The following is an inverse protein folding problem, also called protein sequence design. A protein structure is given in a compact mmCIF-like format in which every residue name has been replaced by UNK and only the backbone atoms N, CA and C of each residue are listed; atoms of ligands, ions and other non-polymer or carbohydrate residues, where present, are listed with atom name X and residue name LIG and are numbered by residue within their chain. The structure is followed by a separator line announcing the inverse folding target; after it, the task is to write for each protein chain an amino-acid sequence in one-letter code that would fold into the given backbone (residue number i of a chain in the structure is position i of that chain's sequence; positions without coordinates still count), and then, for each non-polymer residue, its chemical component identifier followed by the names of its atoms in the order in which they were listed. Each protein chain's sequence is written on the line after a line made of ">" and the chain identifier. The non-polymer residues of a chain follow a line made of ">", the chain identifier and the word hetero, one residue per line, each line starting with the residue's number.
data_IF_472390109545
#
_entry.id   IF_472390109545
#
_cell.length_a   1.000
_cell.length_b   1.000
_cell.length_c   1.000
_cell.angle_alpha   90.00
_cell.angle_beta   90.00
_cell.angle_gamma   90.00
#
_symmetry.space_group_name_H-M   'P 1'
#
loop_
_entity.id
_entity.type
_entity.pdbx_description
1 polymer ?
#
# COMPACT_ATOMS: atom_id res chain seq x y z
N UNK A 1 -9.48 9.93 -23.82
CA UNK A 1 -9.98 9.50 -22.23
C UNK A 1 -9.88 9.85 -21.11
N UNK A 2 -11.47 9.99 -20.78
CA UNK A 2 -11.75 10.80 -20.18
C UNK A 2 -11.23 10.93 -18.55
N UNK A 3 -11.36 11.62 -17.37
CA UNK A 3 -10.30 11.69 -16.20
C UNK A 3 -11.36 10.62 -15.02
N UNK A 4 -10.51 10.62 -14.49
CA UNK A 4 -11.62 10.02 -13.28
C UNK A 4 -12.49 10.90 -12.56
N UNK A 5 -11.64 12.22 -12.34
CA UNK A 5 -12.63 13.50 -12.04
C UNK A 5 -13.91 12.95 -12.59
N UNK A 6 -14.33 13.13 -14.21
CA UNK A 6 -15.40 13.02 -14.80
C UNK A 6 -16.10 12.43 -14.09
N UNK A 7 -16.06 10.91 -14.13
CA UNK A 7 -16.84 10.29 -13.93
C UNK A 7 -17.55 10.63 -12.41
N UNK A 8 -16.60 10.95 -11.31
CA UNK A 8 -17.25 10.83 -10.03
C UNK A 8 -18.12 11.89 -9.84
N UNK A 9 -17.93 13.16 -10.01
CA UNK A 9 -18.84 14.67 -10.39
C UNK A 9 -19.79 14.83 -10.67
N UNK A 10 -20.76 13.91 -11.05
CA UNK A 10 -22.40 14.22 -11.54
C UNK A 10 -23.28 14.19 -10.20
N UNK A 11 -23.06 13.02 -9.70
CA UNK A 11 -24.06 12.41 -9.07
C UNK A 11 -24.39 12.69 -7.31
N UNK A 12 -23.48 13.58 -6.76
CA UNK A 12 -23.53 13.64 -5.38
C UNK A 12 -24.23 14.78 -4.86
N UNK A 13 -24.86 14.87 -5.85
CA UNK A 13 -25.41 16.85 -5.26
C UNK A 13 -27.04 17.08 -5.22
N UNK A 14 -27.88 16.56 -4.38
CA UNK A 14 -29.33 16.42 -3.59
C UNK A 14 -29.41 17.50 -2.87
N UNK A 15 -27.91 17.36 -1.57
CA UNK A 15 -28.57 17.97 -0.41
C UNK A 15 -27.15 18.84 0.26
N UNK A 16 -27.72 19.94 0.55
CA UNK A 16 -26.97 21.29 0.40
C UNK A 16 -27.01 21.71 2.21
N UNK A 17 -26.30 20.66 2.99
CA UNK A 17 -25.94 21.27 4.27
C UNK A 17 -24.33 21.62 4.36
N UNK A 18 -24.23 22.36 5.63
CA UNK A 18 -22.51 23.05 6.05
C UNK A 18 -21.49 22.05 6.29
N UNK A 19 -21.95 20.83 6.78
CA UNK A 19 -20.98 19.65 7.03
C UNK A 19 -21.53 18.74 5.58
N UNK A 20 -22.24 18.71 5.11
CA UNK A 20 -22.16 18.04 3.72
C UNK A 20 -21.40 18.44 2.40
N UNK A 21 -20.98 20.22 1.94
CA UNK A 21 -19.80 21.22 2.33
C UNK A 21 -18.92 20.82 2.15
N UNK A 22 -18.34 20.49 3.83
CA UNK A 22 -16.93 20.57 4.35
C UNK A 22 -16.38 18.56 3.55
N UNK A 23 -17.47 18.25 3.81
CA UNK A 23 -17.31 16.55 3.36
C UNK A 23 -17.31 16.23 2.26
N UNK A 24 -17.76 17.57 1.16
CA UNK A 24 -17.36 17.80 -0.09
C UNK A 24 -16.29 17.65 -0.60
N UNK A 25 -15.47 19.22 0.34
CA UNK A 25 -14.34 19.68 0.01
C UNK A 25 -13.58 18.77 -0.12
N UNK A 26 -13.72 17.93 1.46
CA UNK A 26 -12.50 16.80 1.65
C UNK A 26 -12.52 15.72 0.64
N UNK A 27 -13.38 15.07 0.05
CA UNK A 27 -13.56 14.24 -1.15
C UNK A 27 -12.73 14.67 -1.97
N UNK A 28 -12.77 15.93 -2.80
CA UNK A 28 -12.37 16.67 -3.86
C UNK A 28 -10.84 16.71 -3.36
N UNK A 29 -10.83 16.79 -2.80
CA UNK A 29 -9.15 17.23 -1.85
C UNK A 29 -8.39 15.85 -2.16
N UNK A 30 -8.83 14.79 -1.69
CA UNK A 30 -8.69 13.65 -1.60
C UNK A 30 -8.10 12.86 -2.82
N UNK A 31 -9.27 13.29 -3.98
CA UNK A 31 -9.27 12.70 -5.38
C UNK A 31 -8.23 13.61 -6.01
N UNK A 32 -8.12 15.03 -6.08
CA UNK A 32 -6.76 15.84 -6.37
C UNK A 32 -5.39 15.55 -6.08
N UNK A 33 -5.07 14.85 -4.43
CA UNK A 33 -3.66 13.99 -4.30
C UNK A 33 -3.62 13.14 -4.77
N UNK A 34 -4.93 12.01 -4.66
CA UNK A 34 -4.57 10.56 -5.63
C UNK A 34 -4.16 11.03 -6.89
N UNK A 35 -5.00 11.86 -7.40
CA UNK A 35 -4.17 11.86 -9.21
C UNK A 35 -2.94 12.70 -9.21
N UNK A 36 -2.43 13.30 -8.34
CA UNK A 36 -1.22 13.65 -8.02
C UNK A 36 -0.24 12.92 -7.41
N UNK A 37 -0.32 12.05 -6.61
CA UNK A 37 0.42 10.80 -6.38
C UNK A 37 0.55 10.07 -7.85
N UNK A 38 -0.72 9.46 -8.22
CA UNK A 38 -0.38 9.04 -10.03
C UNK A 38 0.36 9.33 -10.82
N UNK A 39 0.53 11.07 -10.73
CA UNK A 39 1.25 11.82 -12.07
C UNK A 39 2.96 11.58 -11.19
N UNK A 40 3.14 11.64 -9.89
CA UNK A 40 4.33 11.46 -9.28
C UNK A 40 5.16 10.47 -9.79
N UNK A 41 4.06 9.16 -9.46
CA UNK A 41 4.61 8.03 -9.58
C UNK A 41 4.57 7.42 -11.35
N UNK A 42 3.97 7.95 -12.21
CA UNK A 42 4.55 8.05 -13.87
C UNK A 42 5.44 8.95 -14.00
N UNK A 43 6.17 10.03 -13.43
CA UNK A 43 6.93 10.93 -13.54
C UNK A 43 8.12 10.44 -12.78
N UNK A 44 8.28 9.23 -12.29
CA UNK A 44 9.40 8.48 -11.23
C UNK A 44 9.83 9.46 -9.85
N UNK A 45 8.63 10.19 -9.65
CA UNK A 45 9.12 11.60 -8.20
C UNK A 45 8.32 10.90 -7.12
N UNK A 46 8.80 9.43 -6.54
CA UNK A 46 8.91 8.64 -5.89
C UNK A 46 7.92 9.10 -4.06
N UNK A 47 9.19 9.80 -4.06
CA UNK A 47 9.18 10.54 -2.74
C UNK A 47 7.96 11.26 -2.54
N UNK A 48 7.71 12.80 -3.76
CA UNK A 48 6.17 13.15 -3.49
C UNK A 48 4.95 12.28 -3.69
N UNK A 49 5.36 10.88 -4.62
CA UNK A 49 4.40 9.98 -4.38
C UNK A 49 4.07 9.62 -3.26
N UNK A 50 5.05 9.18 -2.27
CA UNK A 50 4.97 8.88 -0.77
C UNK A 50 3.95 9.54 -0.06
N UNK A 51 4.41 10.93 0.02
CA UNK A 51 4.57 11.99 0.84
C UNK A 51 2.47 12.30 0.70
N UNK A 52 2.36 12.10 -0.92
CA UNK A 52 1.10 12.42 -0.94
C UNK A 52 0.51 11.17 -0.56
N UNK A 53 0.40 10.17 -0.59
CA UNK A 53 -0.35 8.96 -0.22
C UNK A 53 -0.13 8.85 1.39
N UNK A 54 0.59 9.14 1.97
CA UNK A 54 0.74 9.44 3.49
C UNK A 54 -0.61 10.08 4.05
N UNK A 55 -0.12 11.73 3.50
CA UNK A 55 -1.34 12.66 3.53
C UNK A 55 -2.57 12.01 3.40
N UNK A 56 -3.11 11.01 2.28
CA UNK A 56 -4.14 10.78 1.86
C UNK A 56 -4.70 9.33 3.32
N UNK A 57 -3.43 8.40 3.41
CA UNK A 57 -4.38 7.60 4.61
C UNK A 57 -4.24 7.82 6.19
N UNK A 58 -3.17 9.11 6.62
CA UNK A 58 -3.34 9.86 7.57
C UNK A 58 -4.88 10.58 7.99
N UNK A 59 -5.60 10.45 7.31
CA UNK A 59 -6.72 11.79 7.14
C UNK A 59 -7.87 10.62 7.84
N UNK A 60 -9.15 11.16 8.60
CA UNK A 60 -10.02 10.13 9.38
C UNK A 60 -10.78 9.89 8.51
N UNK A 61 -11.57 8.90 8.79
CA UNK A 61 -12.42 7.82 8.20
C UNK A 61 -13.60 8.24 7.96
N UNK A 62 -13.85 9.35 8.25
CA UNK A 62 -15.23 10.04 8.04
C UNK A 62 -15.26 10.83 6.65
N UNK A 63 -16.54 10.14 5.82
CA UNK A 63 -16.63 10.65 4.86
C UNK A 63 -15.93 10.55 3.41
N UNK A 64 -14.62 9.97 3.75
CA UNK A 64 -14.02 9.56 2.22
C UNK A 64 -14.34 8.15 1.66
N UNK A 65 -13.94 8.33 0.27
CA UNK A 65 -14.03 7.05 -0.31
C UNK A 65 -12.85 5.84 -0.31
N UNK A 66 -13.46 4.60 0.55
CA UNK A 66 -12.61 3.33 0.32
C UNK A 66 -11.79 3.19 -0.40
N UNK A 67 -12.64 3.67 -1.96
CA UNK A 67 -11.60 3.22 -2.99
C UNK A 67 -10.32 4.10 -3.11
N UNK A 68 -10.28 5.43 -2.81
CA UNK A 68 -9.21 6.53 -2.67
C UNK A 68 -8.30 6.04 -1.86
N UNK A 69 -8.16 5.70 -0.66
CA UNK A 69 -7.48 5.55 0.38
C UNK A 69 -7.14 3.90 -0.38
N UNK A 70 -7.77 2.89 -0.59
CA UNK A 70 -7.37 1.50 -1.40
C UNK A 70 -5.98 1.97 -2.15
N UNK A 71 -6.50 2.90 -3.46
CA UNK A 71 -5.37 3.56 -4.57
C UNK A 71 -4.42 3.55 -3.80
N UNK A 72 -4.16 4.41 -2.86
CA UNK A 72 -3.20 5.32 -1.89
C UNK A 72 -2.43 3.91 -0.98
N UNK A 73 -2.97 2.91 -0.71
CA UNK A 73 -2.39 1.70 -0.18
C UNK A 73 -1.54 1.08 -0.99
N UNK A 74 -1.92 0.89 -2.72
CA UNK A 74 -1.83 0.58 -3.83
C UNK A 74 -0.51 0.77 -3.97
N UNK A 75 -0.31 2.28 -3.64
CA UNK A 75 0.86 2.88 -4.13
C UNK A 75 1.94 2.88 -3.21
N UNK A 76 1.73 2.99 -2.07
CA UNK A 76 3.07 2.62 -1.27
C UNK A 76 2.81 1.13 -1.08
N UNK A 77 2.27 0.33 -1.73
CA UNK A 77 2.99 -1.18 -1.79
C UNK A 77 3.76 -1.50 -2.60
N UNK A 78 4.05 -0.43 -3.65
CA UNK A 78 4.75 -0.25 -4.75
C UNK A 78 6.48 -0.81 -3.87
N UNK A 79 7.43 -1.34 -5.19
CA UNK A 79 8.31 -1.22 -4.57
C UNK A 79 9.54 -0.23 -4.63
N UNK A 80 8.82 0.60 -5.75
CA UNK A 80 9.62 1.64 -6.32
C UNK A 80 9.69 3.14 -5.23
N UNK A 81 8.33 2.87 -4.28
CA UNK A 81 8.08 3.95 -3.47
C UNK A 81 8.54 3.57 -2.08
N UNK A 82 9.71 3.76 -1.79
CA UNK A 82 10.73 3.28 -1.04
C UNK A 82 9.70 2.91 0.45
N UNK A 83 10.37 1.32 0.79
CA UNK A 83 9.17 0.99 1.93
C UNK A 83 10.42 -0.19 2.54
N UNK A 84 10.51 -0.55 3.47
CA UNK A 84 11.17 -2.00 3.83
C UNK A 84 9.82 -2.71 3.52
N UNK A 85 10.45 -4.48 3.28
CA UNK A 85 9.28 -5.56 2.94
C UNK A 85 7.95 -5.59 3.79
N UNK A 86 8.11 -5.36 4.98
CA UNK A 86 6.59 -5.61 5.62
C UNK A 86 5.83 -4.06 6.06
N UNK A 87 6.54 -3.23 5.82
CA UNK A 87 5.56 -2.16 5.27
C UNK A 87 4.91 -1.93 4.03
N UNK A 88 5.80 -2.63 2.97
CA UNK A 88 4.66 -2.92 2.00
C UNK A 88 4.11 -3.64 2.19
N UNK A 89 3.94 -4.73 2.67
CA UNK A 89 2.88 -5.93 3.07
C UNK A 89 1.56 -5.74 3.72
N UNK A 90 2.13 -4.88 4.66
CA UNK A 90 1.28 -3.88 5.65
C UNK A 90 -0.09 -3.07 4.68
N UNK A 91 1.11 -2.39 3.91
CA UNK A 91 -0.04 -1.43 2.76
C UNK A 91 -0.64 -2.48 2.09
N UNK A 92 -0.01 -3.21 1.07
CA UNK A 92 -0.48 -4.35 0.50
C UNK A 92 -2.16 -5.25 0.95
N UNK A 93 -1.94 -5.22 2.45
CA UNK A 93 -2.94 -5.48 3.34
C UNK A 93 -4.11 -4.69 3.29
N UNK A 94 -3.74 -3.59 3.44
CA UNK A 94 -4.70 -2.25 4.11
C UNK A 94 -4.92 -2.25 2.73
N UNK A 95 -4.81 -2.36 1.58
CA UNK A 95 -5.16 -1.74 0.17
C UNK A 95 -6.66 -3.01 -0.11
N UNK A 96 -6.06 -4.88 0.43
CA UNK A 96 -6.93 -5.67 0.46
C UNK A 96 -8.20 -4.95 1.28
N UNK A 97 -8.12 -5.12 2.33
CA UNK A 97 -9.25 -4.38 3.44
C UNK A 97 -10.43 -3.72 2.96
N UNK A 98 -9.71 -2.64 2.06
CA UNK A 98 -10.10 -1.37 1.39
C UNK A 98 -10.88 -1.96 0.31
N UNK A 99 -10.70 -2.50 -0.75
CA UNK A 99 -11.08 -3.24 -1.96
C UNK A 99 -12.41 -4.69 -1.44
N UNK A 100 -12.50 -4.78 -0.19
CA UNK A 100 -13.30 -5.83 -0.12
C UNK A 100 -14.21 -5.12 0.01
N UNK A 101 -14.09 -3.94 1.18
CA UNK A 101 -15.35 -2.81 1.54
C UNK A 101 -15.87 -2.80 0.79
N UNK A 102 -15.08 -1.72 -0.35
CA UNK A 102 -16.15 -1.15 -1.83
C UNK A 102 -16.45 -2.47 -2.53
N UNK A 103 -16.53 -3.82 -2.75
CA UNK A 103 -16.74 -4.65 -3.05
C UNK A 103 -18.22 -5.23 -2.38
N UNK A 104 -17.95 -5.62 -1.12
CA UNK A 104 -19.39 -5.26 -0.04
C UNK A 104 -20.10 -4.41 -0.20
N UNK A 105 -19.88 -3.44 -0.38
CA UNK A 105 -20.56 -2.43 -0.26
C UNK A 105 -21.40 -1.90 -1.79
N UNK A 106 -20.73 -2.58 -2.86
CA UNK A 106 -21.65 -2.23 -4.32
C UNK A 106 -22.74 -3.70 -4.29
N UNK A 107 -22.26 -4.40 -3.49
CA UNK A 107 -24.00 -5.59 -3.34
C UNK A 107 -24.81 -5.68 -2.27
N UNK A 108 -24.89 -3.78 -1.95
CA UNK A 108 -25.58 -3.19 -1.37
C UNK A 108 -26.46 -2.14 -1.96
N UNK A 109 -26.36 -1.92 -3.29
CA UNK A 109 -27.21 -0.79 -3.65
C UNK A 109 -26.78 0.36 -3.66
N UNK A 110 -25.51 1.11 -3.35
CA UNK A 110 -25.05 2.37 -2.65
C UNK A 110 -23.72 2.70 -3.75
N UNK A 111 -22.41 1.57 -3.98
CA UNK A 111 -21.21 2.18 -4.35
C UNK A 111 -21.27 2.23 -5.75
N UNK A 112 -20.61 3.76 -6.49
CA UNK A 112 -20.59 4.05 -6.98
C UNK A 112 -19.38 3.83 -7.97
N UNK A 113 -18.66 2.81 -7.32
CA UNK A 113 -17.42 2.53 -8.29
C UNK A 113 -17.90 1.65 -9.09
N UNK A 114 -17.08 1.22 -10.47
CA UNK A 114 -17.53 -0.21 -11.25
C UNK A 114 -16.83 -1.32 -10.41
N UNK A 115 -17.77 -2.42 -10.30
CA UNK A 115 -17.13 -3.75 -9.70
C UNK A 115 -16.36 -4.75 -10.22
N UNK A 116 -16.23 -4.73 -11.62
CA UNK A 116 -15.49 -5.00 -12.74
C UNK A 116 -14.00 -4.99 -11.87
N UNK A 117 -14.11 -3.21 -11.78
CA UNK A 117 -12.47 -2.58 -11.86
C UNK A 117 -11.83 -2.64 -9.90
N UNK A 118 -12.79 -2.70 -9.01
CA UNK A 118 -12.76 -3.16 -7.70
C UNK A 118 -11.84 -4.75 -8.03
N UNK A 119 -12.56 -5.83 -8.15
CA UNK A 119 -12.12 -6.71 -8.22
C UNK A 119 -10.76 -6.82 -9.53
N UNK A 120 -10.37 -6.28 -10.24
CA UNK A 120 -9.24 -6.41 -11.11
C UNK A 120 -8.07 -5.73 -10.11
N UNK A 121 -8.49 -4.48 -8.96
CA UNK A 121 -7.23 -3.96 -8.20
C UNK A 121 -7.07 -4.72 -6.73
N UNK A 122 -8.52 -5.40 -6.83
CA UNK A 122 -8.21 -6.46 -5.69
C UNK A 122 -7.75 -7.87 -6.02
N UNK A 123 -6.64 -8.10 -7.40
CA UNK A 123 -6.52 -9.17 -7.67
C UNK A 123 -5.30 -8.71 -7.86
N UNK A 124 -4.84 -7.72 -8.20
CA UNK A 124 -3.46 -6.60 -8.04
C UNK A 124 -3.10 -6.43 -6.76
N UNK A 125 -3.62 -5.96 -5.63
CA UNK A 125 -3.66 -5.89 -4.34
C UNK A 125 -2.97 -7.14 -4.05
N UNK A 126 -3.60 -8.26 -4.46
CA UNK A 126 -3.26 -9.88 -3.83
C UNK A 126 -1.86 -10.39 -4.29
N UNK A 127 -1.60 -9.76 -5.16
CA UNK A 127 -0.33 -10.03 -5.70
C UNK A 127 0.79 -9.63 -5.39
N UNK A 128 0.62 -8.00 -5.12
CA UNK A 128 1.52 -7.27 -4.60
C UNK A 128 1.84 -7.62 -3.09
N UNK A 129 0.60 -8.51 -2.01
CA UNK A 129 1.32 -8.58 -1.05
C UNK A 129 1.48 -10.05 -0.92
N UNK A 130 1.67 -10.90 -1.99
CA UNK A 130 2.10 -12.51 -2.17
C UNK A 130 3.72 -11.97 -2.40
N UNK A 131 4.15 -10.91 -3.03
CA UNK A 131 5.51 -10.63 -3.85
C UNK A 131 6.39 -10.33 -2.29
N UNK A 132 5.16 -9.11 -2.15
CA UNK A 132 6.28 -8.64 -0.50
C UNK A 132 6.38 -9.55 0.57
N UNK A 133 5.43 -10.62 0.76
CA UNK A 133 5.70 -11.40 1.89
C UNK A 133 7.13 -12.23 1.37
N UNK A 134 6.68 -12.64 -0.33
CA UNK A 134 8.06 -14.02 -0.64
C UNK A 134 9.25 -13.06 -0.52
N UNK A 135 9.38 -11.63 -0.62
CA UNK A 135 10.59 -10.51 0.05
C UNK A 135 11.40 -10.92 1.42
N UNK A 136 10.10 -10.67 1.99
CA UNK A 136 10.35 -11.23 3.82
C UNK A 136 11.09 -12.34 3.94
N UNK A 137 10.26 -13.44 2.91
CA UNK A 137 10.81 -15.11 3.40
C UNK A 137 12.43 -15.28 2.59
N UNK A 138 12.56 -14.33 1.83
CA UNK A 138 13.95 -14.33 1.36
C UNK A 138 14.65 -13.80 2.05
N UNK A 139 14.55 -12.54 2.45
CA UNK A 139 15.64 -12.13 3.67
C UNK A 139 15.79 -12.92 5.03
N UNK A 140 14.37 -13.05 5.37
CA UNK A 140 14.76 -14.17 6.20
C UNK A 140 15.55 -14.82 6.11
N UNK A 141 15.69 -16.42 4.98
CA UNK A 141 16.40 -17.00 4.76
C UNK A 141 17.55 -16.68 4.55
N UNK A 142 18.44 -15.44 3.68
CA UNK A 142 19.46 -15.12 3.76
C UNK A 142 20.33 -14.73 5.32
N UNK A 143 19.45 -13.87 6.15
CA UNK A 143 19.78 -14.26 7.53
C UNK A 143 19.84 -14.85 8.34
N UNK A 144 19.39 -15.99 7.82
CA UNK A 144 19.73 -17.49 8.57
C UNK A 144 20.97 -18.09 7.89
N UNK A 145 21.10 -17.78 6.84
CA UNK A 145 22.32 -18.39 6.38
C UNK A 145 23.72 -17.79 6.86
N UNK A 146 23.48 -16.47 6.72
CA UNK A 146 24.62 -15.70 7.42
C UNK A 146 24.85 -16.03 8.53
N UNK A 147 23.62 -16.61 9.63
CA UNK A 147 23.80 -16.81 10.85
C UNK A 147 24.67 -17.92 11.24
N UNK A 148 24.40 -18.95 10.38
CA UNK A 148 24.65 -20.22 9.85
C UNK A 148 26.21 -20.26 9.72
N UNK A 149 26.46 -19.49 8.89
CA UNK A 149 28.08 -19.29 8.02
C UNK A 149 28.89 -18.69 9.65
N UNK A 150 28.63 -18.12 9.94
CA UNK A 150 29.08 -17.42 11.39
C UNK A 150 29.33 -17.81 12.22
N UNK A 151 28.26 -19.06 12.80
CA UNK A 151 28.43 -19.90 14.14
C UNK A 151 29.35 -20.97 13.47
N UNK A 152 29.23 -21.09 12.14
CA UNK A 152 30.31 -22.40 11.49
C UNK A 152 32.02 -22.19 11.83
N UNK A 153 32.14 -20.71 11.00
CA UNK A 153 33.35 -20.18 11.34
C UNK A 153 33.93 -19.65 13.11
N UNK A 154 32.80 -19.48 13.78
CA UNK A 154 33.55 -19.25 15.27
C UNK A 154 33.77 -20.24 15.60
N UNK A 155 33.00 -21.84 15.48
CA UNK A 155 33.60 -23.24 15.86
C UNK A 155 34.61 -23.82 15.34
N UNK A 156 34.82 -23.39 14.25
CA UNK A 156 36.26 -23.88 13.41
C UNK A 156 37.68 -22.98 14.23
N UNK A 157 37.55 -21.39 14.43
CA UNK A 157 38.59 -20.79 15.54
C UNK A 157 38.93 -21.31 16.81
N UNK A 158 37.26 -22.05 17.37
CA UNK A 158 37.66 -22.05 18.42
C UNK A 158 38.88 -23.79 18.60
N UNK A 159 38.48 -24.37 17.82
CA UNK A 159 39.07 -25.58 17.58
C UNK A 159 40.56 -25.55 17.42
N UNK A 160 40.97 -24.60 16.32
CA UNK A 160 42.50 -24.41 16.07
C UNK A 160 43.12 -23.77 17.34
N UNK A 161 42.84 -22.74 18.08
CA UNK A 161 43.27 -22.34 19.45
C UNK A 161 43.41 -23.24 20.51
N UNK A 162 42.29 -24.18 20.67
CA UNK A 162 42.92 -25.34 21.86
C UNK A 162 44.01 -26.41 21.28
N UNK A 163 44.82 -26.69 19.84
CA UNK A 163 45.91 -27.34 19.76
C UNK A 163 46.53 -26.61 19.79
N UNK A 164 46.90 -25.34 19.80
CA UNK A 164 48.13 -24.84 19.95
C UNK A 164 48.70 -24.36 20.83
N UNK A 165 48.23 -25.15 22.26
CA UNK A 165 48.69 -24.88 23.82
C UNK A 165 48.80 -25.94 24.55
N UNK A 166 49.56 -26.93 23.66
CA UNK A 166 49.66 -28.36 24.35
C UNK A 166 51.11 -28.65 23.11
N UNK A 167 52.03 -27.96 23.56
CA UNK A 167 53.46 -28.22 23.51
C UNK A 167 54.30 -27.25 24.29
#
# INVERSE_FOLDING_TARGET
>A
MMSLAEDLTPRYFQNRTLSDLDAHAKIKHAVYQIDYAQKCFAAGDFTSCKGACEEIVSLPEEGRSKAIRAKAYMLLARAEVEGVWWQRSSNAQHALECWDLVIERDSSAHSRFPIDQALKYRIEAEKMYKEAQRAGVDIAAACAERSRFFQATSSQGLKNKTSATLL
#
